data_IF_981117905631
#
_entry.id   IF_981117905631
#
_cell.length_a   1.000
_cell.length_b   1.000
_cell.length_c   1.000
_cell.angle_alpha   90.00
_cell.angle_beta   90.00
_cell.angle_gamma   90.00
#
_symmetry.space_group_name_H-M   'P 1'
#
loop_
_entity.id
_entity.type
_entity.pdbx_description
1 polymer ?
#
# COMPACT_ATOMS: atom_id res chain seq x y z
N UNK A 1 22.28 5.98 53.82
CA UNK A 1 21.41 7.00 53.04
C UNK A 1 22.21 7.84 52.01
N UNK A 2 23.09 6.56 51.92
CA UNK A 2 24.15 7.04 50.73
C UNK A 2 24.17 5.70 49.39
N UNK A 3 24.19 4.34 50.32
CA UNK A 3 24.68 3.23 49.34
C UNK A 3 23.37 2.60 48.35
N UNK A 4 22.21 3.17 48.88
CA UNK A 4 21.14 2.41 47.96
C UNK A 4 20.73 3.58 46.49
N UNK A 5 21.34 4.50 46.41
CA UNK A 5 21.64 5.25 45.14
C UNK A 5 22.51 4.73 44.39
N UNK A 6 23.48 3.94 44.35
CA UNK A 6 24.38 3.82 43.96
C UNK A 6 24.36 2.23 43.26
N UNK A 7 23.66 1.21 44.02
CA UNK A 7 23.04 -0.12 43.85
C UNK A 7 21.67 0.07 42.19
N UNK A 8 21.09 0.99 42.46
CA UNK A 8 19.70 1.54 41.24
C UNK A 8 20.70 1.97 40.13
N UNK A 9 22.03 2.26 39.94
CA UNK A 9 23.02 3.16 38.98
C UNK A 9 24.08 1.86 38.23
N UNK A 10 23.99 0.06 38.91
CA UNK A 10 24.81 -0.78 38.39
C UNK A 10 24.11 -1.50 37.70
N UNK A 11 22.61 -1.94 37.30
CA UNK A 11 22.26 -2.07 36.23
C UNK A 11 21.72 -1.67 35.05
N UNK A 12 22.74 -0.97 34.50
CA UNK A 12 22.70 -1.28 32.99
C UNK A 12 22.45 -2.27 32.36
N UNK A 13 21.19 -2.31 31.73
CA UNK A 13 21.49 -3.65 31.01
C UNK A 13 21.70 -3.70 29.59
N UNK A 14 22.77 -4.45 29.86
CA UNK A 14 23.81 -4.78 28.92
C UNK A 14 23.25 -5.14 27.55
N UNK A 15 23.45 -4.16 26.35
CA UNK A 15 22.51 -4.25 25.23
C UNK A 15 23.47 -5.48 24.61
N UNK A 16 22.51 -6.59 24.68
CA UNK A 16 23.21 -7.45 23.65
C UNK A 16 23.04 -6.97 22.26
N UNK A 17 24.18 -7.68 21.19
CA UNK A 17 24.23 -7.75 20.11
C UNK A 17 23.03 -7.59 19.03
N UNK A 18 21.86 -8.48 19.66
CA UNK A 18 20.58 -8.62 19.20
C UNK A 18 19.72 -7.92 19.26
N UNK A 19 19.77 -7.07 20.58
CA UNK A 19 18.50 -6.12 21.04
C UNK A 19 19.34 -4.70 20.01
N UNK A 20 20.42 -4.43 19.81
CA UNK A 20 21.49 -3.45 19.53
C UNK A 20 20.45 -3.14 17.68
N UNK A 21 20.78 -4.56 17.40
CA UNK A 21 20.13 -5.14 16.01
C UNK A 21 18.95 -4.15 15.87
N UNK A 22 17.80 -4.86 16.75
CA UNK A 22 16.29 -5.14 16.51
C UNK A 22 16.30 -3.70 16.93
N UNK A 23 16.73 -2.76 17.54
CA UNK A 23 16.53 -1.50 17.79
C UNK A 23 16.93 -0.89 16.86
N UNK A 24 17.99 -0.94 15.75
CA UNK A 24 18.17 -0.50 14.41
C UNK A 24 17.38 -0.75 13.38
N UNK A 25 16.75 -1.73 13.34
CA UNK A 25 15.84 -2.72 12.49
C UNK A 25 14.23 -1.46 12.86
N UNK A 26 14.15 -1.25 13.83
CA UNK A 26 12.79 -0.20 14.60
C UNK A 26 13.31 1.11 14.19
N UNK A 27 14.32 1.61 14.79
CA UNK A 27 14.41 3.07 14.58
C UNK A 27 13.96 3.31 12.56
N UNK A 28 14.70 2.38 12.02
CA UNK A 28 14.43 2.38 9.98
C UNK A 28 13.10 2.29 9.67
N UNK A 29 12.39 1.12 10.44
CA UNK A 29 10.74 1.05 10.38
C UNK A 29 9.90 2.51 10.90
N UNK A 30 10.38 2.87 12.06
CA UNK A 30 9.68 4.35 12.67
C UNK A 30 10.19 5.47 11.80
N UNK A 31 11.60 5.50 10.83
CA UNK A 31 11.81 6.49 10.08
C UNK A 31 11.32 6.25 8.99
N UNK A 32 11.27 5.20 7.97
CA UNK A 32 9.80 4.78 7.10
C UNK A 32 8.52 5.54 7.27
N UNK A 33 8.11 4.90 8.19
CA UNK A 33 6.89 5.12 8.75
C UNK A 33 6.87 6.74 8.79
N UNK A 34 7.54 7.76 9.36
CA UNK A 34 7.22 8.79 9.61
C UNK A 34 7.72 9.66 8.06
N UNK A 35 8.51 9.10 7.13
CA UNK A 35 8.31 9.90 6.14
C UNK A 35 7.01 9.26 5.13
N UNK A 36 6.30 8.23 4.99
CA UNK A 36 5.39 8.19 4.38
C UNK A 36 4.15 8.99 5.12
N UNK A 37 4.02 8.82 6.43
CA UNK A 37 3.34 9.74 6.63
C UNK A 37 3.09 11.48 6.62
N UNK A 38 4.32 11.68 6.54
CA UNK A 38 4.78 13.26 6.21
C UNK A 38 4.23 13.35 4.81
N UNK A 39 4.25 12.10 3.75
CA UNK A 39 4.18 12.43 2.21
C UNK A 39 2.67 12.06 2.07
N UNK A 40 1.53 11.55 2.76
CA UNK A 40 0.16 11.36 3.22
C UNK A 40 -0.19 12.85 3.36
N UNK A 41 0.16 13.42 4.61
CA UNK A 41 -0.12 14.49 5.49
C UNK A 41 -0.19 15.71 4.34
N UNK A 42 1.34 15.71 3.79
CA UNK A 42 1.74 17.19 3.17
C UNK A 42 1.44 16.72 1.48
N UNK A 43 1.14 15.91 0.82
CA UNK A 43 1.01 15.20 -0.13
C UNK A 43 0.01 14.17 -0.53
N UNK A 44 -1.30 14.51 -0.68
CA UNK A 44 -2.46 13.40 -1.02
C UNK A 44 -2.38 13.14 -2.02
N UNK A 45 -2.02 12.47 -3.03
CA UNK A 45 -1.85 12.06 -3.59
C UNK A 45 -3.11 10.85 -3.80
N UNK A 46 -3.76 11.16 -4.69
CA UNK A 46 -4.99 10.27 -4.78
C UNK A 46 -4.38 9.33 -5.51
N UNK A 47 -4.26 7.74 -5.16
CA UNK A 47 -3.89 6.72 -6.04
C UNK A 47 -4.26 6.84 -7.56
N UNK A 48 -3.58 6.40 -8.81
CA UNK A 48 -3.65 6.46 -10.11
C UNK A 48 -5.00 5.37 -10.08
N UNK A 49 -6.23 5.46 -10.41
CA UNK A 49 -7.15 4.25 -10.74
C UNK A 49 -7.51 4.07 -12.25
N UNK A 50 -7.70 3.08 -12.13
CA UNK A 50 -8.14 2.03 -13.47
C UNK A 50 -6.62 2.70 -14.57
N UNK A 51 -5.35 2.20 -14.14
CA UNK A 51 -4.47 2.51 -14.87
C UNK A 51 -4.33 1.60 -16.22
N UNK A 52 -4.74 0.69 -16.71
CA UNK A 52 -4.81 -0.62 -16.92
C UNK A 52 -5.55 -0.03 -19.05
N UNK A 53 -4.39 0.33 -19.94
CA UNK A 53 -4.83 0.82 -21.21
C UNK A 53 -6.23 -0.06 -21.39
N UNK A 54 -7.14 1.09 -21.60
CA UNK A 54 -8.20 0.40 -22.37
C UNK A 54 -8.99 1.07 -23.42
N UNK A 55 -9.96 1.15 -23.97
CA UNK A 55 -10.83 1.46 -25.07
C UNK A 55 -11.84 1.33 -25.39
N UNK A 56 -12.73 2.38 -25.10
CA UNK A 56 -14.18 2.78 -25.61
C UNK A 56 -14.69 1.88 -26.49
N UNK A 57 -15.21 0.73 -27.02
CA UNK A 57 -15.30 -0.16 -28.35
C UNK A 57 -17.20 -0.02 -28.43
N UNK A 58 -17.69 -0.20 -27.67
CA UNK A 58 -19.35 0.27 -27.82
C UNK A 58 -19.96 0.83 -26.32
N UNK A 59 -21.22 1.60 -27.03
CA UNK A 59 -21.80 2.64 -26.26
C UNK A 59 -23.46 2.49 -26.49
N UNK A 60 -24.40 1.98 -25.45
CA UNK A 60 -25.95 2.21 -25.39
C UNK A 60 -25.94 2.61 -24.35
N UNK A 61 -27.14 3.55 -24.28
CA UNK A 61 -27.70 4.53 -23.04
C UNK A 61 -26.82 4.68 -22.24
N UNK A 62 -26.82 3.98 -20.79
CA UNK A 62 -25.89 4.41 -19.79
C UNK A 62 -24.72 2.84 -19.97
N UNK A 63 -24.75 2.00 -21.02
CA UNK A 63 -23.56 0.87 -20.66
C UNK A 63 -22.35 1.09 -21.85
N UNK A 64 -21.31 0.98 -21.28
CA UNK A 64 -20.69 1.26 -21.64
C UNK A 64 -19.60 -0.18 -21.83
N UNK A 65 -18.97 -0.87 -23.11
CA UNK A 65 -18.22 -1.51 -23.19
C UNK A 65 -16.39 -1.17 -23.60
N UNK A 66 -15.77 -1.79 -23.12
CA UNK A 66 -14.64 -1.61 -22.86
C UNK A 66 -13.60 -3.16 -23.42
N UNK A 67 -12.80 -2.39 -23.99
CA UNK A 67 -11.60 -3.74 -24.73
C UNK A 67 -10.55 -3.17 -23.61
N UNK A 68 -9.76 -4.17 -22.68
CA UNK A 68 -8.58 -3.83 -22.05
C UNK A 68 -7.61 -4.34 -23.12
N UNK A 69 -6.39 -3.66 -23.35
CA UNK A 69 -5.54 -4.30 -24.23
C UNK A 69 -4.81 -5.15 -23.49
N UNK A 70 -4.33 -6.30 -24.13
CA UNK A 70 -3.85 -7.64 -23.95
C UNK A 70 -2.71 -8.26 -25.04
N UNK A 71 -2.31 -9.33 -24.92
CA UNK A 71 -1.59 -10.40 -25.66
C UNK A 71 -2.97 -11.25 -25.66
N UNK A 72 -3.20 -11.84 -26.78
CA UNK A 72 -4.68 -13.06 -27.05
C UNK A 72 -4.01 -14.02 -26.21
N UNK A 73 -4.01 -14.58 -24.94
CA UNK A 73 -3.28 -15.75 -24.69
C UNK A 73 -4.51 -16.77 -24.93
N UNK A 74 -5.89 -16.94 -24.86
CA UNK A 74 -7.56 -17.53 -24.82
C UNK A 74 -7.67 -17.13 -26.40
N UNK A 75 -8.33 -18.39 -26.69
CA UNK A 75 -9.26 -18.14 -28.03
C UNK A 75 -10.68 -17.32 -27.34
N UNK A 76 -11.65 -17.97 -26.54
CA UNK A 76 -12.38 -17.24 -25.79
C UNK A 76 -12.02 -15.94 -25.33
N UNK A 77 -12.68 -14.77 -25.13
CA UNK A 77 -12.95 -13.70 -24.43
C UNK A 77 -13.46 -13.59 -23.29
N UNK A 78 -13.15 -12.92 -22.30
CA UNK A 78 -14.14 -13.01 -21.13
C UNK A 78 -14.59 -11.71 -20.92
N UNK A 79 -15.62 -11.76 -20.21
CA UNK A 79 -16.65 -10.84 -20.50
C UNK A 79 -16.60 -10.51 -18.75
N UNK A 80 -16.79 -9.06 -18.59
CA UNK A 80 -17.33 -8.83 -17.32
C UNK A 80 -18.27 -7.43 -17.13
N UNK A 81 -19.28 -7.99 -16.09
CA UNK A 81 -20.59 -7.62 -15.84
C UNK A 81 -20.03 -6.89 -14.83
N UNK A 82 -19.98 -5.59 -14.44
CA UNK A 82 -19.92 -5.24 -12.91
C UNK A 82 -20.99 -5.11 -12.10
N UNK A 83 -21.88 -5.01 -10.89
CA UNK A 83 -22.85 -4.56 -10.67
C UNK A 83 -22.93 -3.43 -10.66
N UNK A 84 -24.05 -2.47 -11.63
CA UNK A 84 -24.07 -1.10 -11.96
C UNK A 84 -24.31 -0.21 -10.45
N UNK A 85 -25.00 -0.83 -9.44
CA UNK A 85 -25.34 0.09 -8.34
C UNK A 85 -24.74 0.74 -7.69
N UNK A 86 -23.25 0.08 -7.26
CA UNK A 86 -22.09 0.20 -6.49
C UNK A 86 -20.67 0.53 -7.35
N UNK A 87 -20.49 -0.48 -7.99
CA UNK A 87 -19.17 0.11 -8.91
C UNK A 87 -18.62 0.75 -9.85
N UNK A 88 -17.74 1.55 -9.87
CA UNK A 88 -17.60 1.84 -11.50
C UNK A 88 -16.61 1.08 -11.95
N UNK A 89 -16.44 1.04 -13.18
CA UNK A 89 -16.26 0.48 -13.93
C UNK A 89 -14.43 -0.43 -13.69
N UNK A 90 -13.61 0.77 -13.32
CA UNK A 90 -12.09 0.21 -12.90
C UNK A 90 -12.00 -0.37 -11.73
N UNK A 91 -13.35 -0.81 -11.09
CA UNK A 91 -12.56 -2.36 -9.84
C UNK A 91 -12.13 -3.43 -10.18
N UNK A 92 -12.45 -3.43 -11.48
CA UNK A 92 -11.79 -4.93 -12.11
C UNK A 92 -9.92 -4.39 -12.24
N UNK A 93 -9.95 -3.13 -12.31
CA UNK A 93 -8.67 -2.82 -12.65
C UNK A 93 -7.47 -3.44 -11.87
N UNK A 94 -7.08 -4.81 -12.17
CA UNK A 94 -6.07 -5.65 -11.74
C UNK A 94 -4.91 -5.13 -12.05
N UNK A 95 -4.11 -3.87 -11.43
CA UNK A 95 -3.18 -3.25 -11.89
C UNK A 95 -1.85 -4.98 -12.25
#
# INVERSE_FOLDING_TARGET
>A
MRDEQLTMMAEMPQISPEMLARLREEAQRNLLRMKHFSEMVLNPKEPAIGPTPRREIYRTNKSRLWRYESKRTVKTPLLFVPNLGISRPYIFDLM
#
